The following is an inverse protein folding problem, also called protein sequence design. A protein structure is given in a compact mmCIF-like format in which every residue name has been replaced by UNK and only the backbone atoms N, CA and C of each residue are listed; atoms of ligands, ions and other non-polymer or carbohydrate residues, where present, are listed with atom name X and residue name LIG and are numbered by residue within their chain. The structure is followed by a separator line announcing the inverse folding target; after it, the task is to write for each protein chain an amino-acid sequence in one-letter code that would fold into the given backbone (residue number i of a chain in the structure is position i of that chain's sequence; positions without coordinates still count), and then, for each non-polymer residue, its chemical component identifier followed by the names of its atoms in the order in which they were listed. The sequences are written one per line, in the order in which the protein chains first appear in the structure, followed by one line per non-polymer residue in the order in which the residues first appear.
data_IF_149450738408
#
_entry.id   IF_149450738408
#
_cell.length_a   1.000
_cell.length_b   1.000
_cell.length_c   1.000
_cell.angle_alpha   90.00
_cell.angle_beta   90.00
_cell.angle_gamma   90.00
#
_symmetry.space_group_name_H-M   'P 1'
#
loop_
_entity.id
_entity.type
_entity.pdbx_description
1 polymer ?
#
# COMPACT_ATOMS: atom_id res chain seq x y z
N UNK A 1 -10.32 27.74 13.37
CA UNK A 1 -9.93 26.44 14.00
C UNK A 1 -9.04 26.34 13.63
N UNK A 2 -8.18 26.10 12.28
CA UNK A 2 -7.63 26.06 11.73
C UNK A 2 -6.41 26.66 11.69
N UNK A 3 -7.01 28.25 12.16
CA UNK A 3 -5.74 29.32 12.41
C UNK A 3 -4.93 29.04 14.09
N UNK A 4 -5.67 28.32 14.40
CA UNK A 4 -4.89 28.23 16.21
C UNK A 4 -3.70 26.75 15.75
N UNK A 5 -3.41 26.35 15.22
CA UNK A 5 -2.98 25.60 14.97
C UNK A 5 -1.59 25.56 14.10
N UNK A 6 -1.26 26.75 13.59
CA UNK A 6 -0.07 27.20 13.36
C UNK A 6 1.08 25.95 12.09
N UNK A 7 2.15 25.95 12.84
CA UNK A 7 3.13 25.29 12.24
C UNK A 7 3.23 23.34 13.03
N UNK A 8 2.43 23.94 13.89
CA UNK A 8 2.04 22.00 14.73
C UNK A 8 2.17 20.83 14.15
N UNK A 9 3.45 20.17 14.54
CA UNK A 9 3.82 19.09 14.42
C UNK A 9 3.41 18.48 15.22
N UNK A 10 2.97 16.95 15.17
CA UNK A 10 3.52 16.03 16.03
C UNK A 10 4.71 15.35 16.25
N UNK A 11 5.57 15.24 17.38
CA UNK A 11 6.43 15.02 17.43
C UNK A 11 7.68 13.85 17.12
N UNK A 12 8.32 13.82 16.08
CA UNK A 12 8.52 12.91 15.50
C UNK A 12 9.03 11.50 16.30
N UNK A 13 9.85 11.98 17.17
CA UNK A 13 10.92 11.48 17.98
C UNK A 13 10.21 10.90 19.39
N UNK A 14 8.76 11.52 19.22
CA UNK A 14 7.71 10.56 20.53
C UNK A 14 8.04 9.12 20.22
N UNK A 15 7.89 8.31 21.30
CA UNK A 15 7.74 6.85 21.68
C UNK A 15 6.80 6.26 20.68
N UNK A 16 5.10 7.03 20.91
CA UNK A 16 4.52 6.54 19.51
C UNK A 16 4.70 6.49 18.37
N UNK A 17 5.86 7.34 18.14
CA UNK A 17 6.01 7.46 16.47
C UNK A 17 7.17 6.77 16.24
N UNK A 18 8.22 6.76 17.19
CA UNK A 18 9.01 5.34 16.88
C UNK A 18 8.41 3.63 17.07
N UNK A 19 7.44 3.48 18.02
CA UNK A 19 6.26 2.70 17.72
C UNK A 19 5.72 2.12 16.54
N UNK A 20 5.35 2.88 16.36
CA UNK A 20 4.25 3.29 14.78
C UNK A 20 5.32 2.63 13.56
N UNK A 21 6.31 3.45 13.36
CA UNK A 21 7.61 3.28 12.35
C UNK A 21 8.02 2.13 12.03
N UNK A 22 8.87 1.46 13.71
CA UNK A 22 9.17 0.24 13.68
C UNK A 22 7.71 -0.31 13.41
N UNK A 23 6.67 -0.39 13.80
CA UNK A 23 5.88 -2.09 13.29
C UNK A 23 5.81 -1.62 12.34
N UNK A 24 5.54 -1.00 11.36
CA UNK A 24 5.34 -0.67 9.81
C UNK A 24 6.77 -1.06 9.03
N UNK A 25 8.05 -0.64 9.27
CA UNK A 25 8.93 -1.42 9.08
C UNK A 25 8.70 -3.33 8.92
N UNK A 26 8.82 -3.32 9.96
CA UNK A 26 8.49 -4.66 10.03
C UNK A 26 7.52 -5.80 9.13
N UNK A 27 6.43 -4.73 9.45
CA UNK A 27 5.67 -5.63 7.73
C UNK A 27 5.62 -5.47 6.91
N UNK A 28 6.71 -4.47 6.43
CA UNK A 28 7.16 -4.15 4.91
C UNK A 28 8.18 -5.14 4.81
N UNK A 29 9.01 -5.21 5.97
CA UNK A 29 9.80 -6.54 5.87
C UNK A 29 9.71 -7.65 4.96
N UNK A 30 8.63 -8.19 6.45
CA UNK A 30 7.91 -9.41 5.89
C UNK A 30 7.36 -10.02 4.28
N UNK A 31 6.52 -8.66 3.85
CA UNK A 31 6.09 -8.09 2.40
C UNK A 31 7.23 -8.26 1.37
N UNK A 32 7.87 -7.80 1.83
CA UNK A 32 9.29 -7.70 0.31
C UNK A 32 9.69 -9.01 1.03
N UNK A 33 9.80 -9.91 1.40
CA UNK A 33 10.69 -11.39 1.50
C UNK A 33 9.38 -12.42 0.79
N UNK A 34 8.02 -11.81 1.12
CA UNK A 34 6.73 -12.75 0.35
C UNK A 34 6.56 -12.23 -1.51
N UNK A 35 7.41 -11.06 -1.85
CA UNK A 35 7.46 -10.69 -3.16
C UNK A 35 9.05 -11.01 -3.62
N UNK A 36 9.60 -11.70 -2.92
CA UNK A 36 10.99 -12.18 -3.73
C UNK A 36 10.69 -13.16 -3.81
N UNK A 37 9.65 -14.45 -3.45
CA UNK A 37 9.80 -15.87 -3.56
C UNK A 37 8.98 -16.00 -5.11
N UNK A 38 9.82 -15.80 -5.89
CA UNK A 38 9.32 -16.55 -7.38
C UNK A 38 9.43 -17.83 -7.71
N UNK A 39 9.42 -18.57 -6.85
CA UNK A 39 9.00 -19.87 -6.87
C UNK A 39 7.83 -20.24 -7.92
N UNK A 40 7.73 -21.52 -8.67
CA UNK A 40 6.16 -21.30 -9.08
C UNK A 40 5.59 -22.89 -8.54
N UNK A 41 4.04 -22.49 -8.29
CA UNK A 41 3.49 -21.35 -9.42
C UNK A 41 3.26 -20.29 -8.41
N UNK A 42 3.56 -18.98 -8.73
CA UNK A 42 3.77 -17.36 -8.73
C UNK A 42 2.68 -17.24 -6.94
N UNK A 43 3.37 -16.60 -6.03
CA UNK A 43 2.26 -16.27 -5.15
C UNK A 43 1.58 -14.51 -5.62
N UNK A 44 0.53 -14.05 -5.02
CA UNK A 44 0.37 -12.73 -4.83
C UNK A 44 1.40 -11.49 -5.05
N UNK A 45 2.20 -11.44 -3.86
CA UNK A 45 3.28 -10.62 -3.65
C UNK A 45 4.33 -10.49 -4.77
N UNK A 46 4.86 -11.68 -5.11
CA UNK A 46 5.64 -11.46 -6.41
C UNK A 46 5.05 -11.26 -7.82
N UNK A 47 3.73 -11.90 -7.81
CA UNK A 47 2.91 -11.56 -9.06
C UNK A 47 2.74 -10.15 -9.42
N UNK A 48 3.00 -9.44 -8.00
CA UNK A 48 2.50 -7.81 -7.98
C UNK A 48 3.92 -7.06 -8.25
N UNK A 49 4.88 -7.74 -7.69
CA UNK A 49 5.98 -6.77 -8.09
C UNK A 49 6.45 -5.97 -9.05
N UNK A 50 5.95 -6.73 -10.52
CA UNK A 50 6.43 -5.97 -11.47
C UNK A 50 5.28 -5.05 -11.81
N UNK A 51 4.26 -4.95 -11.63
CA UNK A 51 2.71 -4.26 -11.34
C UNK A 51 3.34 -2.67 -11.01
N UNK A 52 3.86 -3.00 -9.27
CA UNK A 52 4.14 -2.36 -8.62
C UNK A 52 4.88 -1.32 -9.15
N UNK A 53 6.04 -1.69 -10.00
CA UNK A 53 7.21 -0.81 -10.59
C UNK A 53 6.57 0.21 -11.50
N UNK A 54 5.52 -0.54 -12.29
CA UNK A 54 4.93 -0.33 -13.66
C UNK A 54 4.28 1.03 -13.24
N UNK A 55 3.51 0.95 -11.59
CA UNK A 55 3.11 2.31 -11.54
C UNK A 55 3.45 3.46 -10.46
N UNK A 56 5.01 2.81 -10.11
CA UNK A 56 5.39 3.93 -9.71
C UNK A 56 6.28 4.85 -10.76
N UNK A 57 6.15 4.22 -12.31
CA UNK A 57 6.90 5.19 -13.36
C UNK A 57 5.70 5.59 -14.14
N UNK A 58 4.47 5.20 -14.06
CA UNK A 58 3.36 5.85 -15.27
C UNK A 58 1.93 6.32 -14.57
N UNK A 59 1.59 7.62 -14.79
CA UNK A 59 0.43 7.83 -14.84
C UNK A 59 -0.93 7.22 -15.36
N UNK A 60 -1.75 6.33 -14.43
CA UNK A 60 -2.44 4.99 -14.44
C UNK A 60 -3.80 5.26 -13.67
N UNK A 61 -4.59 4.14 -14.32
CA UNK A 61 -6.02 4.02 -13.44
C UNK A 61 -5.77 2.68 -13.02
N UNK A 62 -5.55 2.89 -11.39
CA UNK A 62 -5.85 0.49 -11.02
C UNK A 62 -7.30 0.95 -11.04
N UNK A 63 -7.72 -0.34 -11.61
CA UNK A 63 -9.38 -0.98 -11.25
C UNK A 63 -8.67 -2.84 -10.67
N UNK A 64 -9.37 -2.81 -9.19
CA UNK A 64 -8.79 -3.62 -8.88
C UNK A 64 -10.31 -4.27 -8.08
N UNK A 65 -10.21 -5.41 -8.33
CA UNK A 65 -11.43 -6.34 -7.60
C UNK A 65 -11.19 -7.80 -7.45
N UNK A 66 -11.56 -8.47 -6.55
CA UNK A 66 -11.40 -9.74 -6.06
C UNK A 66 -11.51 -10.00 -4.74
N UNK A 67 -11.24 -10.95 -3.88
CA UNK A 67 -11.13 -11.59 -2.44
C UNK A 67 -9.32 -11.19 -2.56
N UNK A 68 -8.57 -12.26 -2.24
CA UNK A 68 -7.34 -12.09 -1.98
C UNK A 68 -6.60 -11.18 -3.15
N UNK A 69 -6.84 -11.45 -4.44
CA UNK A 69 -6.34 -10.05 -6.14
C UNK A 69 -6.90 -9.01 -5.08
N UNK A 70 -7.56 -8.40 -4.47
CA UNK A 70 -8.21 -6.92 -4.00
C UNK A 70 -7.05 -7.07 -3.12
N UNK A 71 -7.59 -7.49 -1.56
CA UNK A 71 -7.00 -7.10 -0.32
C UNK A 71 -4.74 -7.11 -0.76
N UNK A 72 -4.68 -8.07 -1.44
CA UNK A 72 -3.36 -8.04 -1.39
C UNK A 72 -2.88 -6.75 -2.51
N UNK A 73 -3.94 -6.65 -3.58
CA UNK A 73 -3.58 -5.94 -4.51
C UNK A 73 -3.44 -4.34 -3.74
N UNK A 74 -4.45 -4.16 -2.94
CA UNK A 74 -4.82 -2.64 -2.04
C UNK A 74 -2.80 -2.26 -1.28
N UNK A 75 -2.31 -3.61 -1.12
CA UNK A 75 -1.36 -3.35 -0.49
C UNK A 75 0.13 -2.95 -1.06
N UNK A 76 0.43 -4.01 -2.02
CA UNK A 76 1.00 -4.08 -2.88
C UNK A 76 1.31 -3.01 -4.04
N UNK A 77 -0.15 -2.45 -4.65
CA UNK A 77 0.32 -1.32 -5.13
C UNK A 77 -0.54 0.12 -4.45
N UNK A 78 0.48 0.61 -4.69
CA UNK A 78 0.46 1.93 -3.48
C UNK A 78 -0.63 2.82 -4.72
N UNK A 79 -1.31 3.78 -4.34
CA UNK A 79 -2.24 5.16 -4.88
C UNK A 79 -0.65 6.30 -4.46
N UNK A 80 -0.16 6.12 -5.81
CA UNK A 80 0.86 7.46 -6.30
C UNK A 80 0.00 9.05 -6.58
N UNK A 81 -1.01 8.77 -6.98
CA UNK A 81 -2.05 9.94 -7.34
C UNK A 81 -3.22 9.86 -7.13
N UNK A 82 -3.46 11.11 -6.56
CA UNK A 82 -5.16 10.89 -6.82
C UNK A 82 -6.21 10.71 -7.38
N UNK A 83 -7.42 10.02 -6.71
CA UNK A 83 -8.65 9.78 -7.72
C UNK A 83 -8.16 8.77 -8.66
N UNK A 84 -7.09 7.85 -8.45
CA UNK A 84 -6.44 6.74 -9.52
C UNK A 84 -6.47 5.24 -9.21
N UNK A 85 -7.45 5.25 -7.71
CA UNK A 85 -7.99 3.54 -7.85
C UNK A 85 -9.53 3.60 -8.01
N UNK A 86 -10.04 2.59 -8.67
CA UNK A 86 -11.20 2.13 -8.52
C UNK A 86 -11.28 0.66 -7.84
N UNK A 87 -11.84 0.44 -6.93
CA UNK A 87 -12.41 -0.89 -6.22
C UNK A 87 -13.63 -1.07 -6.29
N UNK A 88 -14.23 -2.63 -5.83
CA UNK A 88 -15.36 -2.96 -5.12
C UNK A 88 -16.33 -2.46 -4.74
N UNK A 89 -15.93 -0.90 -3.82
CA UNK A 89 -16.22 -0.33 -2.80
C UNK A 89 -17.25 -0.65 -1.44
N UNK A 90 -17.73 -0.11 -1.52
CA UNK A 90 -18.72 -0.59 -0.11
C UNK A 90 -19.49 -1.68 0.05
N UNK A 91 -20.08 -2.35 -1.38
CA UNK A 91 -21.07 -3.74 -1.43
C UNK A 91 -19.95 -4.93 -1.87
N UNK A 92 -18.56 -4.67 -1.89
CA UNK A 92 -18.22 -5.62 -2.50
C UNK A 92 -18.66 -6.38 -3.63
N UNK A 93 -19.82 -6.20 -4.48
CA UNK A 93 -20.39 -6.82 -5.57
C UNK A 93 -19.65 -6.92 -6.90
N UNK A 94 -19.09 -8.40 -7.25
CA UNK A 94 -19.21 -8.73 -8.61
C UNK A 94 -20.06 -9.48 -9.10
#
# INVERSE_FOLDING_TARGET
MLSELEDWKFPEKSKWMIDLLANAQKNRDIVERMAAEHSPPLNYYAAYTPIRKFLEENDVLVVNEGANTMDIGRTMMPSVLPRRRLDAGTFGRY
#
